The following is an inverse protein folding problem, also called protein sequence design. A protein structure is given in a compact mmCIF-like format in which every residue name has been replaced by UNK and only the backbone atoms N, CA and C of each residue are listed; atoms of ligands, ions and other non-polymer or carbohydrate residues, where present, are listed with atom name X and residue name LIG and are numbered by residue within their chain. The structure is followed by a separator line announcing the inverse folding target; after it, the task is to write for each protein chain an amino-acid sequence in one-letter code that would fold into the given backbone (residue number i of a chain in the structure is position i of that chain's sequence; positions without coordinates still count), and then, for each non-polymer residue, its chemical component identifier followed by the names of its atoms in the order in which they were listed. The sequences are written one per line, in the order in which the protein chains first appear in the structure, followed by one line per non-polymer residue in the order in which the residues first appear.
data_IF_753226667713
#
_entry.id   IF_753226667713
#
_cell.length_a   1.000
_cell.length_b   1.000
_cell.length_c   1.000
_cell.angle_alpha   90.00
_cell.angle_beta   90.00
_cell.angle_gamma   90.00
#
_symmetry.space_group_name_H-M   'P 1'
#
loop_
_entity.id
_entity.type
_entity.pdbx_description
1 polymer ?
#
# COMPACT_ATOMS: atom_id res chain seq x y z
N UNK A 1 7.38 -4.35 -16.01
CA UNK A 1 8.13 -3.51 -16.75
C UNK A 1 9.25 -4.07 -17.00
N UNK A 2 9.71 -3.88 -18.19
CA UNK A 2 10.74 -4.30 -19.13
C UNK A 2 11.39 -2.80 -19.19
N UNK A 3 12.67 -2.95 -19.44
CA UNK A 3 13.71 -1.70 -20.04
C UNK A 3 13.30 -0.83 -21.00
N UNK A 4 12.75 -1.72 -22.61
CA UNK A 4 11.99 -0.92 -23.67
C UNK A 4 10.78 -0.02 -22.63
N UNK A 5 10.15 -0.60 -21.87
CA UNK A 5 9.29 0.35 -21.58
C UNK A 5 9.67 1.76 -20.58
N UNK A 6 10.67 1.41 -19.69
CA UNK A 6 11.50 2.59 -19.09
C UNK A 6 12.10 3.59 -19.76
N UNK A 7 12.63 3.26 -21.10
CA UNK A 7 13.24 3.60 -21.84
C UNK A 7 12.42 4.57 -22.87
N UNK A 8 11.19 3.72 -22.85
CA UNK A 8 10.24 4.61 -23.54
C UNK A 8 9.72 6.01 -22.53
N UNK A 9 9.16 5.63 -21.72
CA UNK A 9 9.20 6.66 -20.47
C UNK A 9 10.06 7.74 -20.34
N UNK A 10 11.02 7.64 -20.45
CA UNK A 10 12.32 8.73 -20.32
C UNK A 10 12.31 9.46 -22.08
N UNK A 11 11.56 9.01 -23.00
CA UNK A 11 11.22 10.06 -24.03
C UNK A 11 10.29 10.72 -24.04
N UNK A 12 9.42 10.62 -23.09
CA UNK A 12 8.33 11.14 -23.00
C UNK A 12 8.46 12.94 -22.23
N UNK A 13 9.26 12.72 -21.16
CA UNK A 13 9.68 13.64 -19.88
C UNK A 13 10.73 13.65 -19.68
N UNK A 14 11.18 14.86 -19.76
CA UNK A 14 13.08 14.98 -19.11
C UNK A 14 12.90 14.50 -17.42
N UNK A 15 11.70 14.81 -17.23
CA UNK A 15 11.48 14.79 -15.39
C UNK A 15 10.49 13.39 -15.04
N UNK A 16 11.07 11.79 -14.76
CA UNK A 16 10.75 11.04 -14.58
C UNK A 16 11.20 10.77 -13.11
N UNK A 17 9.79 9.84 -12.06
CA UNK A 17 10.53 10.12 -10.65
C UNK A 17 9.70 8.18 -10.17
N UNK A 18 10.53 8.22 -9.72
CA UNK A 18 10.56 7.06 -8.86
C UNK A 18 9.78 7.42 -7.41
N UNK A 19 8.34 6.74 -7.45
CA UNK A 19 7.74 7.59 -6.20
C UNK A 19 7.94 6.42 -4.93
N UNK A 20 8.45 6.97 -3.66
CA UNK A 20 9.04 5.72 -2.61
C UNK A 20 7.82 6.29 -1.41
N UNK A 21 7.51 5.31 -0.73
CA UNK A 21 6.84 5.51 0.53
C UNK A 21 7.61 5.76 1.62
N UNK A 22 7.30 6.56 2.53
CA UNK A 22 8.43 7.21 3.57
C UNK A 22 8.61 6.04 5.13
N UNK A 23 7.92 4.59 4.71
CA UNK A 23 8.48 3.41 5.66
C UNK A 23 9.56 3.19 4.66
N UNK A 24 9.34 3.22 3.58
CA UNK A 24 10.29 2.61 2.68
C UNK A 24 11.64 3.25 2.70
N UNK A 25 11.11 4.39 2.60
CA UNK A 25 12.41 5.21 2.61
C UNK A 25 13.71 5.29 3.99
N UNK A 26 12.42 5.27 4.83
CA UNK A 26 13.35 5.09 6.61
C UNK A 26 14.24 4.13 6.42
N UNK A 27 13.13 2.75 6.03
CA UNK A 27 14.01 1.66 5.92
C UNK A 27 15.68 1.54 5.39
N UNK A 28 16.14 2.36 4.15
CA UNK A 28 16.68 2.67 3.41
C UNK A 28 17.72 3.51 4.15
N UNK A 29 17.49 4.48 4.33
CA UNK A 29 18.40 5.87 5.29
C UNK A 29 18.36 5.76 6.65
N UNK A 30 17.72 4.59 7.29
CA UNK A 30 18.11 4.42 9.00
C UNK A 30 17.26 5.69 9.35
N UNK A 31 16.13 6.65 8.75
CA UNK A 31 15.88 7.79 9.19
C UNK A 31 14.60 7.99 9.98
N UNK A 32 13.81 9.35 10.86
CA UNK A 32 13.08 9.06 11.25
C UNK A 32 12.27 10.57 9.77
N UNK A 33 10.85 9.79 9.32
CA UNK A 33 9.68 10.60 8.90
C UNK A 33 8.99 9.76 8.18
N UNK A 34 7.63 10.43 7.99
CA UNK A 34 6.33 9.18 7.30
C UNK A 34 6.01 10.45 6.01
N UNK A 35 7.02 11.14 4.90
CA UNK A 35 6.53 11.57 3.78
C UNK A 35 7.06 10.66 2.45
N UNK A 36 5.75 11.23 1.82
CA UNK A 36 6.31 10.37 0.06
C UNK A 36 7.05 10.92 -0.21
N UNK A 37 7.87 10.28 -0.74
CA UNK A 37 8.90 11.58 -1.43
C UNK A 37 9.32 10.76 -3.02
N UNK A 38 9.86 11.49 -3.68
CA UNK A 38 10.09 11.24 -5.21
C UNK A 38 11.78 11.09 -5.74
N UNK A 39 12.43 9.95 -6.08
CA UNK A 39 13.78 10.01 -6.58
C UNK A 39 13.70 9.90 -8.15
N UNK A 40 14.49 10.88 -8.48
CA UNK A 40 14.76 11.03 -10.06
C UNK A 40 15.33 10.09 -10.54
N UNK A 41 14.18 9.64 -11.74
CA UNK A 41 14.88 8.72 -12.55
C UNK A 41 16.09 9.08 -13.60
N UNK A 42 17.39 8.00 -13.03
CA UNK A 42 18.15 8.20 -14.28
C UNK A 42 18.84 7.25 -15.17
N UNK A 43 19.43 7.64 -16.17
CA UNK A 43 19.25 7.12 -17.19
C UNK A 43 20.09 5.56 -17.04
N UNK A 44 21.02 5.49 -15.75
CA UNK A 44 21.81 4.41 -15.80
C UNK A 44 20.67 3.41 -14.83
N UNK A 45 19.15 3.93 -14.17
CA UNK A 45 18.92 2.96 -13.22
C UNK A 45 18.06 2.37 -14.27
N UNK A 46 18.12 0.71 -14.04
CA UNK A 46 17.41 -0.53 -14.84
C UNK A 46 16.75 -0.63 -14.24
N UNK A 47 15.68 -1.35 -14.48
CA UNK A 47 14.43 -2.52 -13.79
C UNK A 47 14.83 -2.85 -12.79
N UNK A 48 16.09 -3.78 -12.83
CA UNK A 48 16.57 -4.53 -11.45
C UNK A 48 16.68 -3.90 -10.19
N UNK A 49 17.38 -2.96 -10.39
CA UNK A 49 17.55 -1.35 -9.64
C UNK A 49 16.96 -0.93 -8.65
N UNK A 50 15.70 -1.10 -9.98
CA UNK A 50 14.56 0.06 -9.39
C UNK A 50 13.68 -1.39 -8.32
N UNK A 51 13.57 -2.38 -8.74
CA UNK A 51 12.85 -3.56 -7.85
C UNK A 51 13.67 -3.95 -6.46
N UNK A 52 15.12 -3.54 -6.64
CA UNK A 52 15.96 -4.06 -5.47
C UNK A 52 15.61 -2.17 -4.30
N UNK A 53 16.02 -1.21 -4.94
CA UNK A 53 15.39 -0.24 -4.60
C UNK A 53 13.98 -0.11 -3.66
N UNK A 54 13.17 -0.40 -4.46
CA UNK A 54 11.64 -0.64 -3.59
C UNK A 54 11.33 -1.73 -3.23
N UNK A 55 11.85 -2.96 -3.17
CA UNK A 55 11.40 -4.22 -2.54
C UNK A 55 12.67 -4.59 -1.07
N UNK A 56 13.77 -4.30 -1.23
CA UNK A 56 14.74 -4.90 -0.48
C UNK A 56 15.31 -6.22 -1.11
N UNK A 57 14.91 -6.84 -1.77
CA UNK A 57 15.26 -8.13 -2.50
C UNK A 57 16.24 -7.84 -3.18
N UNK A 58 17.55 -8.85 -2.62
CA UNK A 58 18.88 -8.41 -3.36
C UNK A 58 18.67 -9.59 -4.40
N UNK A 59 18.79 -9.21 -6.00
CA UNK A 59 18.59 -9.47 -6.99
C UNK A 59 20.45 -9.54 -7.31
N UNK A 60 20.76 -8.72 -7.11
CA UNK A 60 22.00 -8.05 -7.39
C UNK A 60 22.61 -7.26 -6.46
N UNK A 61 24.29 -7.31 -6.31
CA UNK A 61 25.01 -7.14 -5.38
C UNK A 61 24.76 -5.63 -6.28
N UNK A 62 24.23 -4.81 -5.82
CA UNK A 62 23.93 -2.62 -5.68
C UNK A 62 25.03 -2.44 -4.48
N UNK A 63 26.02 -1.96 -4.10
CA UNK A 63 27.01 -1.62 -2.97
C UNK A 63 26.77 0.17 -2.72
N UNK A 64 25.51 0.36 -3.25
CA UNK A 64 25.17 1.71 -3.38
C UNK A 64 23.49 2.29 -3.57
N UNK A 65 23.05 2.68 -2.89
CA UNK A 65 21.68 3.03 -2.96
C UNK A 65 21.75 4.67 -2.83
N UNK A 66 21.48 5.13 -4.72
CA UNK A 66 21.35 6.70 -4.22
C UNK A 66 20.45 7.40 -4.30
N UNK A 67 20.27 7.40 -2.58
CA UNK A 67 19.00 8.46 -2.46
C UNK A 67 19.37 10.31 -2.44
N UNK A 68 20.33 10.64 -2.75
CA UNK A 68 20.72 11.96 -2.80
C UNK A 68 19.73 12.64 -3.69
N UNK A 69 19.00 12.30 -4.94
CA UNK A 69 18.25 12.94 -5.34
C UNK A 69 16.69 12.65 -4.88
N UNK A 70 17.05 12.52 -3.70
CA UNK A 70 15.26 12.20 -3.29
C UNK A 70 14.61 13.53 -2.49
N UNK A 71 13.60 13.81 -3.01
CA UNK A 71 13.03 15.11 -2.41
C UNK A 71 11.50 14.37 -1.78
N UNK A 72 10.79 15.30 -1.20
CA UNK A 72 9.56 14.94 -0.45
C UNK A 72 8.80 15.38 -1.29
N UNK A 73 7.87 14.91 -1.61
CA UNK A 73 6.23 15.45 -2.59
C UNK A 73 5.55 15.88 -2.09
N UNK A 74 4.80 16.95 -2.30
CA UNK A 74 3.52 17.00 -2.05
C UNK A 74 2.68 17.15 -3.66
N UNK A 75 2.85 16.76 -4.11
CA UNK A 75 2.54 16.64 -5.79
C UNK A 75 1.29 15.78 -5.43
N UNK A 76 -0.20 16.59 -5.76
CA UNK A 76 -1.19 15.75 -5.87
C UNK A 76 -1.08 14.45 -6.70
N UNK A 77 -0.99 14.54 -7.95
CA UNK A 77 -0.57 13.38 -8.67
C UNK A 77 0.43 12.35 -8.26
N UNK A 78 1.31 12.60 -7.55
CA UNK A 78 2.02 11.16 -6.38
C UNK A 78 1.44 10.81 -5.64
N UNK A 79 0.64 11.63 -5.04
CA UNK A 79 -0.35 11.37 -3.99
C UNK A 79 -1.34 10.42 -4.34
N UNK A 80 -2.05 10.55 -5.60
CA UNK A 80 -3.32 10.16 -6.59
C UNK A 80 -2.70 8.65 -6.70
N UNK A 81 -1.36 8.95 -7.02
CA UNK A 81 -0.70 7.52 -8.17
C UNK A 81 -0.93 6.34 -6.96
N UNK A 82 -0.29 6.81 -5.79
CA UNK A 82 0.19 6.04 -4.50
C UNK A 82 -1.29 5.75 -4.11
N UNK A 83 -2.17 6.27 -3.46
CA UNK A 83 -3.61 5.94 -3.32
C UNK A 83 -4.26 4.94 -4.46
N UNK A 84 -4.05 5.05 -5.66
CA UNK A 84 -4.41 4.48 -6.81
C UNK A 84 -3.69 3.01 -6.28
N UNK A 85 -2.77 2.66 -6.58
CA UNK A 85 -1.73 1.46 -6.27
C UNK A 85 -2.41 0.66 -4.72
N UNK A 86 -2.80 1.80 -3.96
CA UNK A 86 -2.93 1.20 -2.98
C UNK A 86 -4.28 0.33 -3.06
N UNK A 87 -5.30 1.33 -3.92
CA UNK A 87 -6.81 0.33 -4.26
C UNK A 87 -6.26 -1.11 -4.86
N UNK A 88 -5.51 -0.98 -6.07
CA UNK A 88 -5.23 -2.18 -6.37
C UNK A 88 -4.37 -3.09 -5.67
N UNK A 89 -3.99 -2.72 -4.41
CA UNK A 89 -3.08 -4.28 -3.70
C UNK A 89 -2.07 -4.77 -3.84
N UNK A 90 -1.29 -3.13 -5.22
CA UNK A 90 0.29 -3.42 -5.36
C UNK A 90 1.22 -3.05 -4.43
N UNK A 91 2.47 -2.71 -4.74
CA UNK A 91 3.53 -2.60 -3.64
C UNK A 91 3.41 -1.17 -3.87
N UNK A 92 3.16 -0.26 -2.66
CA UNK A 92 3.09 1.38 -2.96
C UNK A 92 3.69 2.14 -3.41
N UNK A 93 4.42 1.74 -4.77
CA UNK A 93 5.33 2.80 -5.21
C UNK A 93 4.86 2.57 -6.81
N UNK A 94 5.41 3.42 -7.57
CA UNK A 94 4.99 4.11 -9.27
C UNK A 94 6.39 4.79 -9.38
N UNK A 95 6.50 4.61 -11.43
CA UNK A 95 7.07 5.57 -11.98
C UNK A 95 6.05 6.61 -12.71
N UNK A 96 6.33 8.00 -12.06
CA UNK A 96 5.51 8.97 -12.54
C UNK A 96 6.15 9.71 -13.47
N UNK A 97 5.93 10.34 -14.44
CA UNK A 97 6.08 11.56 -15.60
C UNK A 97 4.80 12.73 -15.21
N UNK A 98 5.17 13.58 -15.70
CA UNK A 98 4.26 15.06 -15.66
C UNK A 98 4.18 15.05 -17.48
N UNK A 99 3.03 15.23 -17.54
CA UNK A 99 2.93 14.64 -19.33
C UNK A 99 2.62 16.17 -19.93
N UNK A 100 2.65 17.12 -20.50
CA UNK A 100 2.40 18.66 -20.86
C UNK A 100 1.83 18.09 -22.06
N UNK A 101 0.40 18.38 -22.46
CA UNK A 101 0.17 17.45 -23.70
C UNK A 101 -1.63 18.83 -23.94
N UNK A 102 -1.70 19.11 -24.96
CA UNK A 102 -2.56 20.24 -25.15
C UNK A 102 -4.41 19.47 -25.12
N UNK A 103 -3.99 18.36 -25.95
CA UNK A 103 -5.24 17.43 -25.75
C UNK A 103 -5.08 16.12 -24.95
N UNK A 104 -4.66 15.54 -23.79
CA UNK A 104 -4.06 14.45 -23.07
C UNK A 104 -5.12 13.10 -23.46
N UNK A 105 -6.69 13.51 -24.04
CA UNK A 105 -7.33 12.41 -23.94
C UNK A 105 -7.21 11.46 -25.02
N UNK A 106 -6.55 12.97 -25.82
CA UNK A 106 -6.21 11.92 -27.65
C UNK A 106 -4.93 11.53 -27.52
N UNK A 107 -3.97 12.18 -26.66
CA UNK A 107 -2.50 11.21 -26.59
C UNK A 107 -2.68 9.85 -26.14
N UNK A 108 -3.66 10.32 -24.76
CA UNK A 108 -3.91 8.46 -24.23
C UNK A 108 -4.97 7.86 -25.25
N UNK A 109 -5.54 7.97 -26.10
CA UNK A 109 -6.14 7.23 -26.84
C UNK A 109 -5.46 6.64 -27.73
N UNK A 110 -4.11 7.75 -28.11
CA UNK A 110 -3.46 6.99 -29.28
C UNK A 110 -1.86 6.09 -28.81
N UNK A 111 -1.88 5.76 -27.71
CA UNK A 111 -0.92 5.57 -26.75
C UNK A 111 -1.65 3.67 -26.31
N UNK A 112 -3.15 3.78 -26.20
CA UNK A 112 -3.78 2.94 -25.45
C UNK A 112 -3.68 3.17 -23.89
N UNK A 113 -3.60 3.87 -23.26
CA UNK A 113 -3.40 4.28 -22.25
C UNK A 113 -4.99 4.80 -21.70
N UNK A 114 -5.24 4.03 -20.36
CA UNK A 114 -6.50 4.47 -19.90
C UNK A 114 -6.85 5.31 -19.28
N UNK A 115 -7.32 7.22 -19.10
CA UNK A 115 -7.02 7.98 -18.44
C UNK A 115 -8.28 7.54 -17.29
N UNK A 116 -7.65 8.15 -16.36
CA UNK A 116 -8.43 7.89 -15.04
C UNK A 116 -8.56 9.47 -14.08
N UNK A 117 -9.49 9.42 -13.80
CA UNK A 117 -9.78 10.82 -13.29
C UNK A 117 -9.41 10.58 -11.74
N UNK A 118 -8.70 12.04 -10.83
CA UNK A 118 -8.58 11.90 -9.73
C UNK A 118 -10.27 11.53 -8.86
N UNK A 119 -11.07 12.42 -8.92
CA UNK A 119 -12.15 11.80 -8.51
C UNK A 119 -12.55 11.09 -8.15
N UNK A 120 -12.56 9.88 -9.37
CA UNK A 120 -12.50 8.61 -8.92
C UNK A 120 -11.84 7.79 -7.82
N UNK A 121 -10.91 8.14 -7.69
CA UNK A 121 -9.92 7.65 -7.08
C UNK A 121 -10.32 8.21 -5.24
N UNK A 122 -10.09 9.45 -5.37
CA UNK A 122 -11.11 10.30 -3.88
C UNK A 122 -12.31 9.93 -3.45
N UNK A 123 -13.23 9.62 -4.20
CA UNK A 123 -14.52 8.72 -4.55
C UNK A 123 -14.71 7.46 -3.62
N UNK A 124 -13.70 6.65 -4.50
CA UNK A 124 -13.56 5.28 -3.65
C UNK A 124 -13.15 5.22 -2.00
N UNK A 125 -12.78 6.18 -1.86
CA UNK A 125 -12.19 6.38 -0.23
C UNK A 125 -13.43 6.79 0.66
N UNK A 126 -14.05 7.46 0.08
CA UNK A 126 -15.34 8.11 1.03
C UNK A 126 -16.22 6.87 0.65
N UNK A 127 -16.79 6.15 -0.17
CA UNK A 127 -17.51 5.31 -0.37
C UNK A 127 -17.11 3.64 0.16
N UNK A 128 -15.94 3.80 0.82
CA UNK A 128 -14.88 2.54 1.80
C UNK A 128 -16.44 3.26 3.33
N UNK A 129 -17.71 2.50 3.56
CA UNK A 129 -17.92 2.23 4.88
C UNK A 129 -18.13 0.95 5.16
N UNK A 130 -17.49 0.71 6.09
CA UNK A 130 -17.83 -0.04 7.04
C UNK A 130 -19.34 -0.39 7.82
N UNK A 131 -19.44 -1.35 7.44
CA UNK A 131 -21.19 -1.62 8.39
C UNK A 131 -20.92 -3.27 9.01
N UNK A 132 -21.69 -2.99 10.12
CA UNK A 132 -21.54 -4.80 10.47
C UNK A 132 -22.51 -5.25 9.40
N UNK A 133 -22.71 -6.62 9.30
CA UNK A 133 -23.26 -7.51 8.51
C UNK A 133 -23.81 -8.76 9.26
N UNK A 134 -23.17 -8.80 9.92
CA UNK A 134 -23.74 -9.98 10.96
C UNK A 134 -23.08 -9.87 12.85
N UNK A 135 -23.76 -10.25 13.46
CA UNK A 135 -23.67 -10.36 15.21
C UNK A 135 -23.54 -11.57 15.66
N UNK A 136 -22.45 -12.68 16.24
CA UNK A 136 -22.99 -14.09 16.93
C UNK A 136 -21.54 -13.91 18.14
N UNK A 137 -22.35 -14.89 19.37
CA UNK A 137 -21.44 -15.04 20.20
C UNK A 137 -20.44 -16.22 19.97
N UNK A 138 -19.05 -15.88 19.92
CA UNK A 138 -17.57 -16.80 20.10
C UNK A 138 -17.35 -17.11 21.56
N UNK A 139 -17.25 -18.52 21.31
CA UNK A 139 -16.73 -19.46 22.53
C UNK A 139 -15.37 -19.56 22.94
N UNK A 140 -14.22 -18.87 23.06
CA UNK A 140 -13.17 -19.00 23.20
C UNK A 140 -13.15 -19.40 24.37
N UNK A 141 -11.51 -20.50 24.27
CA UNK A 141 -11.49 -21.08 25.84
C UNK A 141 -11.31 -20.04 27.00
N UNK A 142 -10.10 -19.34 26.46
CA UNK A 142 -9.96 -18.52 27.62
C UNK A 142 -10.82 -17.56 28.17
N UNK A 143 -12.22 -17.36 27.46
CA UNK A 143 -12.96 -16.34 28.05
C UNK A 143 -14.16 -17.30 28.79
N UNK A 144 -14.59 -18.76 28.23
CA UNK A 144 -15.14 -19.79 28.84
C UNK A 144 -14.46 -20.01 30.30
N UNK A 145 -13.57 -20.19 30.26
CA UNK A 145 -12.77 -20.61 31.68
C UNK A 145 -12.22 -19.09 32.74
N UNK A 146 -12.68 -17.90 32.13
CA UNK A 146 -12.65 -17.07 32.97
C UNK A 146 -13.75 -16.43 33.46
N UNK A 147 -15.04 -17.38 32.86
CA UNK A 147 -16.57 -16.29 33.12
C UNK A 147 -16.95 -15.08 32.33
N UNK A 148 -16.10 -15.24 31.34
CA UNK A 148 -16.33 -13.85 30.26
C UNK A 148 -17.13 -14.38 28.82
N UNK A 149 -18.14 -13.27 28.95
CA UNK A 149 -18.30 -13.51 27.30
C UNK A 149 -17.57 -12.84 25.94
N UNK A 150 -17.82 -13.29 24.97
CA UNK A 150 -17.30 -12.74 24.17
C UNK A 150 -18.39 -13.00 22.66
N UNK A 151 -18.07 -11.97 21.41
CA UNK A 151 -18.59 -12.15 20.24
C UNK A 151 -18.24 -11.60 19.44
N UNK A 152 -18.65 -12.28 17.79
CA UNK A 152 -17.78 -12.17 16.65
C UNK A 152 -18.97 -11.47 16.09
N UNK A 153 -18.26 -10.41 15.89
CA UNK A 153 -18.47 -9.28 14.92
C UNK A 153 -17.68 -8.88 13.39
N UNK A 154 -18.91 -8.75 12.24
CA UNK A 154 -18.75 -8.99 10.96
C UNK A 154 -18.76 -7.78 10.33
N UNK A 155 -17.88 -7.08 9.60
CA UNK A 155 -18.01 -6.12 8.93
C UNK A 155 -17.39 -5.86 7.53
N UNK A 156 -18.45 -5.66 6.46
CA UNK A 156 -17.88 -5.10 5.12
C UNK A 156 -18.32 -4.18 4.85
N UNK A 157 -17.18 -3.72 3.46
CA UNK A 157 -18.10 -2.74 2.82
C UNK A 157 -18.77 -2.49 1.29
N UNK A 158 -19.89 -1.97 1.22
CA UNK A 158 -20.60 -2.44 0.22
C UNK A 158 -19.82 -2.71 -1.54
N UNK A 159 -18.16 -1.74 -1.71
CA UNK A 159 -17.32 -1.69 -2.52
C UNK A 159 -16.91 -3.26 -2.98
N UNK A 160 -17.20 -4.29 -2.37
CA UNK A 160 -16.54 -5.65 -2.68
C UNK A 160 -15.50 -6.07 -2.02
N UNK A 161 -14.81 -5.46 -1.13
CA UNK A 161 -13.60 -5.72 -0.24
C UNK A 161 -13.94 -7.20 0.70
N UNK A 162 -12.51 -7.67 1.60
CA UNK A 162 -13.17 -8.50 2.35
C UNK A 162 -13.79 -8.17 3.33
N UNK A 163 -14.57 -9.18 4.42
CA UNK A 163 -14.88 -9.11 5.58
C UNK A 163 -13.74 -9.05 6.85
N UNK A 164 -13.94 -7.90 7.52
CA UNK A 164 -13.58 -7.71 8.53
C UNK A 164 -13.99 -7.99 9.94
N UNK A 165 -13.43 -8.87 10.62
CA UNK A 165 -13.71 -9.55 11.78
C UNK A 165 -13.29 -9.17 13.29
N UNK A 166 -14.01 -8.70 13.87
CA UNK A 166 -14.08 -8.06 15.56
C UNK A 166 -14.35 -8.98 16.43
N UNK A 167 -13.00 -9.35 17.63
CA UNK A 167 -13.81 -10.34 18.40
C UNK A 167 -13.71 -9.41 19.79
N UNK A 168 -14.89 -8.95 19.85
CA UNK A 168 -14.98 -8.27 21.50
C UNK A 168 -15.01 -9.11 22.32
N UNK A 169 -14.91 -8.93 23.46
CA UNK A 169 -14.05 -9.97 24.82
C UNK A 169 -15.37 -9.17 26.17
N UNK A 170 -16.18 -9.60 26.48
CA UNK A 170 -16.78 -8.87 27.83
C UNK A 170 -17.26 -7.52 27.72
N UNK A 171 -17.59 -6.59 27.97
CA UNK A 171 -18.27 -5.42 27.47
C UNK A 171 -17.22 -4.33 28.04
N UNK A 172 -16.09 -3.88 26.78
CA UNK A 172 -15.04 -3.27 26.89
C UNK A 172 -15.52 -1.50 26.71
N UNK A 173 -14.70 -1.04 27.92
CA UNK A 173 -14.84 0.88 28.02
C UNK A 173 -14.46 0.98 26.23
N UNK A 174 -15.71 2.25 26.12
CA UNK A 174 -15.32 2.56 24.40
C UNK A 174 -14.59 3.58 24.35
N UNK A 175 -14.49 4.65 26.02
CA UNK A 175 -13.56 5.59 26.25
C UNK A 175 -11.85 5.26 25.80
N UNK A 176 -11.39 4.40 26.17
CA UNK A 176 -10.31 3.85 26.17
C UNK A 176 -10.41 2.34 26.16
N UNK A 177 -10.55 1.60 25.24
CA UNK A 177 -10.44 0.08 24.80
C UNK A 177 -9.29 -0.21 24.89
N UNK A 178 -8.79 -1.75 25.40
CA UNK A 178 -7.74 -2.39 24.55
C UNK A 178 -7.83 -3.14 23.75
N UNK A 179 -6.92 -2.01 22.95
CA UNK A 179 -7.22 -2.86 20.99
C UNK A 179 -6.20 -3.42 20.86
N UNK A 180 -6.32 -4.81 19.97
CA UNK A 180 -5.28 -5.04 18.59
C UNK A 180 -5.89 -5.23 17.98
N UNK A 181 -5.31 -4.92 16.47
CA UNK A 181 -5.51 -4.74 15.29
C UNK A 181 -4.36 -6.17 14.49
N UNK A 182 -4.98 -6.51 14.27
CA UNK A 182 -4.18 -8.51 13.31
C UNK A 182 -4.41 -8.56 12.09
N UNK A 183 -3.42 -8.12 11.22
CA UNK A 183 -3.65 -8.17 9.62
C UNK A 183 -3.56 -10.13 9.56
N UNK A 184 -4.55 -10.59 8.69
CA UNK A 184 -4.63 -12.23 8.87
C UNK A 184 -3.81 -12.61 7.77
N UNK A 185 -2.74 -13.73 8.38
CA UNK A 185 -1.47 -14.30 8.28
C UNK A 185 -2.32 -15.58 7.32
N UNK A 186 -2.81 -15.89 6.41
CA UNK A 186 -2.95 -17.17 6.10
C UNK A 186 -1.60 -18.57 6.49
N UNK A 187 -0.42 -18.58 6.56
CA UNK A 187 0.37 -19.07 6.64
C UNK A 187 0.63 -19.52 8.19
N UNK A 188 0.83 -18.30 8.42
CA UNK A 188 0.79 -18.41 10.14
C UNK A 188 -0.18 -18.60 10.74
N UNK A 189 -1.24 -18.21 11.04
CA UNK A 189 -2.63 -18.30 11.72
C UNK A 189 -3.20 -19.63 11.45
N UNK A 190 -3.53 -20.20 10.28
CA UNK A 190 -4.33 -21.21 10.03
C UNK A 190 -2.85 -22.23 9.41
N UNK A 191 -1.26 -22.41 9.32
CA UNK A 191 -0.76 -23.40 8.81
C UNK A 191 0.63 -23.55 9.28
N UNK A 192 0.65 -22.57 10.53
CA UNK A 192 1.87 -22.58 11.72
C UNK A 192 2.85 -22.63 11.18
N UNK A 193 3.55 -21.58 10.34
CA UNK A 193 4.31 -21.65 9.50
C UNK A 193 5.60 -20.83 10.62
N UNK A 194 6.84 -21.31 10.41
CA UNK A 194 7.87 -20.84 11.26
C UNK A 194 8.73 -20.11 11.00
N UNK A 195 8.32 -19.37 9.44
CA UNK A 195 9.11 -18.28 9.07
C UNK A 195 8.47 -16.68 9.45
N UNK A 196 7.35 -16.87 10.16
CA UNK A 196 6.35 -15.51 10.43
C UNK A 196 5.92 -15.69 12.29
N UNK A 197 6.06 -14.71 13.10
CA UNK A 197 5.59 -14.83 13.93
C UNK A 197 4.22 -14.05 14.47
N UNK A 198 3.47 -14.31 13.18
CA UNK A 198 1.77 -13.77 13.43
C UNK A 198 0.99 -15.11 14.66
N UNK A 199 1.64 -16.08 14.38
CA UNK A 199 1.03 -17.35 15.20
C UNK A 199 1.11 -17.45 16.84
N UNK A 200 1.92 -16.64 17.38
CA UNK A 200 2.11 -16.57 18.85
C UNK A 200 1.70 -14.99 19.02
N UNK A 201 0.83 -14.02 17.98
CA UNK A 201 1.09 -12.94 18.73
C UNK A 201 0.14 -12.65 18.98
#
# INVERSE_FOLDING_TARGET
IDNQILHKIQKYSDNAYILITGNRLNFLLQSSGNQLSRITLKESYNIDYISYLLTGKKLHSFDHIDTNNTTVSTNPLDITSISLIKLTKLLPSAIVIEIEHHDILQWCNKYNITPIKQEIIDNYNQEYELHEVCSSPLFLKNCCNANVNSNINIYRSDIGEPEHYALIIGEPDYSNPLVRIHSSCYTGDLLDSLSCDCRSQ
#
